data_IF_006885266846
#
_entry.id   IF_006885266846
#
_cell.length_a   1.000
_cell.length_b   1.000
_cell.length_c   1.000
_cell.angle_alpha   90.00
_cell.angle_beta   90.00
_cell.angle_gamma   90.00
#
_symmetry.space_group_name_H-M   'P 1'
#
loop_
_entity.id
_entity.type
_entity.pdbx_description
1 polymer ?
#
# COMPACT_ATOMS: atom_id res chain seq x y z
N UNK A 1 4.87 -6.37 -24.05
CA UNK A 1 4.50 -5.72 -22.56
C UNK A 1 3.26 -6.94 -22.16
N UNK A 2 3.14 -7.89 -21.17
CA UNK A 2 1.94 -8.46 -20.93
C UNK A 2 1.25 -7.63 -19.64
N UNK A 3 0.00 -7.58 -20.06
CA UNK A 3 -0.70 -6.71 -19.33
C UNK A 3 -2.15 -7.94 -18.36
N UNK A 4 -2.18 -8.03 -17.02
CA UNK A 4 -2.79 -8.67 -16.31
C UNK A 4 -3.70 -8.18 -15.23
N UNK A 5 -4.89 -7.95 -15.16
CA UNK A 5 -5.88 -7.52 -14.50
C UNK A 5 -6.74 -8.50 -13.59
N UNK A 6 -6.33 -7.81 -11.91
CA UNK A 6 -7.00 -9.06 -11.58
C UNK A 6 -8.85 -7.75 -10.61
N UNK A 7 -9.78 -8.30 -10.52
CA UNK A 7 -10.73 -7.70 -9.63
C UNK A 7 -10.63 -8.78 -8.30
N UNK A 8 -11.03 -7.57 -7.14
CA UNK A 8 -11.65 -8.45 -6.02
C UNK A 8 -12.58 -7.51 -5.36
N UNK A 9 -13.54 -8.46 -4.55
CA UNK A 9 -14.66 -7.86 -3.95
C UNK A 9 -14.23 -7.54 -2.53
N UNK A 10 -14.47 -6.52 -1.66
CA UNK A 10 -14.31 -6.25 -0.12
C UNK A 10 -15.76 -5.72 0.43
N UNK A 11 -15.78 -6.18 1.08
CA UNK A 11 -17.07 -5.51 2.35
C UNK A 11 -16.74 -4.90 3.00
N UNK A 12 -15.50 -4.30 2.84
CA UNK A 12 -15.31 -3.25 3.61
C UNK A 12 -15.53 -1.36 2.47
N UNK A 13 -15.97 -0.59 2.97
CA UNK A 13 -16.26 0.50 1.84
C UNK A 13 -14.84 0.92 1.22
N UNK A 14 -14.66 1.25 0.11
CA UNK A 14 -13.96 2.16 -0.92
C UNK A 14 -12.94 3.18 0.15
N UNK A 15 -13.54 4.31 0.77
CA UNK A 15 -12.66 5.18 1.61
C UNK A 15 -11.85 4.50 2.03
N UNK A 16 -12.52 3.41 3.19
CA UNK A 16 -11.85 2.71 4.32
C UNK A 16 -10.43 1.89 3.73
N UNK A 17 -10.14 1.81 2.13
CA UNK A 17 -9.80 0.48 1.69
C UNK A 17 -8.77 1.38 0.83
N UNK A 18 -8.94 2.28 0.34
CA UNK A 18 -8.21 3.11 0.08
C UNK A 18 -7.14 3.50 0.65
N UNK A 19 -7.42 4.24 2.27
CA UNK A 19 -6.83 5.02 3.03
C UNK A 19 -5.65 4.06 3.72
N UNK A 20 -6.75 2.78 3.74
CA UNK A 20 -5.45 1.53 4.35
C UNK A 20 -4.53 0.98 3.43
N UNK A 21 -4.68 0.28 2.79
CA UNK A 21 -3.78 0.17 1.46
C UNK A 21 -3.26 1.52 0.67
N UNK A 22 -3.20 2.21 0.74
CA UNK A 22 -2.93 3.10 -0.33
C UNK A 22 -2.11 4.42 0.58
N UNK A 23 -2.66 5.22 1.42
CA UNK A 23 -2.49 6.41 1.92
C UNK A 23 -1.49 6.14 3.20
N UNK A 24 -2.08 4.88 4.22
CA UNK A 24 -1.86 4.97 5.57
C UNK A 24 -0.87 3.27 5.43
N UNK A 25 -0.94 2.90 4.01
CA UNK A 25 0.16 1.47 3.68
C UNK A 25 1.39 1.31 5.08
N UNK A 26 2.55 2.32 4.66
CA UNK A 26 3.53 2.49 5.25
C UNK A 26 3.30 1.83 6.77
N UNK A 27 2.87 2.38 7.59
CA UNK A 27 2.37 2.00 8.89
C UNK A 27 1.14 1.14 9.15
N UNK A 28 0.46 0.53 8.12
CA UNK A 28 -0.25 -0.14 8.41
C UNK A 28 -0.20 -2.00 8.37
N UNK A 29 0.47 -1.84 6.93
CA UNK A 29 1.00 -3.20 6.05
C UNK A 29 2.68 -4.05 6.81
N UNK A 30 3.42 -3.23 7.15
CA UNK A 30 4.29 -3.47 8.35
C UNK A 30 3.69 -4.31 9.86
N UNK A 31 2.41 -3.77 9.82
CA UNK A 31 1.69 -4.09 11.62
C UNK A 31 0.74 -5.58 11.32
N UNK A 32 0.18 -5.64 10.09
CA UNK A 32 -0.87 -6.91 9.70
C UNK A 32 0.15 -7.71 9.10
N UNK A 33 0.99 -7.74 8.27
CA UNK A 33 1.50 -8.62 7.38
C UNK A 33 3.18 -8.82 8.40
N UNK A 34 3.40 -8.40 9.52
CA UNK A 34 5.13 -8.31 10.23
C UNK A 34 5.56 -9.30 9.86
N UNK A 35 5.31 -10.96 9.23
CA UNK A 35 5.84 -12.02 8.88
C UNK A 35 6.47 -11.73 7.93
N UNK A 36 5.98 -11.09 6.99
CA UNK A 36 6.85 -10.72 5.84
C UNK A 36 7.02 -9.25 5.18
N UNK A 37 6.18 -8.33 5.68
CA UNK A 37 6.94 -7.15 5.74
C UNK A 37 7.70 -5.77 6.75
N UNK A 38 8.80 -5.80 6.70
CA UNK A 38 9.57 -5.36 7.52
C UNK A 38 9.65 -3.75 7.85
N UNK A 39 9.25 -3.21 7.22
CA UNK A 39 9.14 -1.53 7.02
C UNK A 39 8.65 -0.99 5.80
N UNK A 40 7.99 0.18 5.52
CA UNK A 40 7.80 0.58 3.90
C UNK A 40 8.72 2.03 4.41
N UNK A 41 9.24 2.38 3.43
CA UNK A 41 10.24 3.64 4.18
C UNK A 41 9.52 4.78 2.54
N UNK A 42 9.72 5.74 3.02
CA UNK A 42 10.12 6.65 1.89
C UNK A 42 11.47 7.11 1.61
N UNK A 43 12.34 6.77 0.25
CA UNK A 43 13.04 6.84 0.21
C UNK A 43 13.55 8.59 -1.07
N UNK A 44 12.59 8.42 -1.75
CA UNK A 44 12.51 9.45 -2.71
C UNK A 44 10.72 10.76 -2.53
N UNK A 45 10.79 11.63 -2.42
CA UNK A 45 9.37 12.66 -2.67
C UNK A 45 9.13 12.49 -0.78
N UNK A 46 7.83 13.57 -1.12
CA UNK A 46 6.74 13.66 0.36
C UNK A 46 5.64 13.11 0.24
N UNK A 47 5.74 11.18 -0.23
CA UNK A 47 4.76 10.96 -0.10
C UNK A 47 3.10 10.71 -0.80
N UNK A 48 3.69 12.07 -1.99
CA UNK A 48 2.45 12.16 -3.23
C UNK A 48 3.30 11.41 -4.34
N UNK A 49 2.18 12.22 -5.61
CA UNK A 49 2.60 11.24 -6.37
C UNK A 49 4.25 11.81 -6.99
N UNK A 50 4.61 10.74 -7.58
CA UNK A 50 6.52 10.41 -7.81
C UNK A 50 6.69 9.86 -6.75
N UNK A 51 6.84 9.63 -5.62
CA UNK A 51 7.33 8.98 -4.53
C UNK A 51 7.63 7.96 -4.60
N UNK A 52 9.17 7.88 -4.02
CA UNK A 52 9.75 5.82 -4.11
C UNK A 52 9.90 5.56 -3.02
N UNK A 53 8.82 4.72 -2.77
CA UNK A 53 8.87 3.56 -1.37
C UNK A 53 9.80 2.28 -1.56
N UNK A 54 10.92 1.96 -0.32
CA UNK A 54 11.07 1.06 -0.14
C UNK A 54 10.30 -0.20 0.57
N UNK A 55 10.14 -1.10 0.16
CA UNK A 55 9.30 -2.19 1.06
C UNK A 55 9.88 -3.15 1.25
#
# INVERSE_FOLDING_TARGET
VSKFEVENVSSFPPERLFKALILDRDRLLPKLLSEVIKSIETVEGDGKAGSVKLI
#
